data_IF_326307190961
#
_entry.id   IF_326307190961
#
_cell.length_a   1.000
_cell.length_b   1.000
_cell.length_c   1.000
_cell.angle_alpha   90.00
_cell.angle_beta   90.00
_cell.angle_gamma   90.00
#
_symmetry.space_group_name_H-M   'P 1'
#
loop_
_entity.id
_entity.type
_entity.pdbx_description
1 polymer ?
#
# COMPACT_ATOMS: atom_id res chain seq x y z
N UNK A 1 11.51 20.44 20.54
CA UNK A 1 9.50 20.11 20.60
C UNK A 1 9.19 19.05 20.15
N UNK A 2 8.32 18.04 20.64
CA UNK A 2 7.62 16.90 20.12
C UNK A 2 6.27 17.50 19.66
N UNK A 3 5.95 17.44 18.47
CA UNK A 3 4.95 18.39 17.96
C UNK A 3 3.68 17.05 18.28
N UNK A 4 2.44 17.85 18.77
CA UNK A 4 1.66 16.76 19.41
C UNK A 4 1.01 16.50 18.03
N UNK A 5 0.14 14.73 17.85
CA UNK A 5 -0.46 14.08 16.50
C UNK A 5 -1.33 15.51 16.26
N UNK A 6 -1.90 15.68 14.88
CA UNK A 6 -3.09 16.47 14.73
C UNK A 6 -4.51 15.68 15.30
N UNK A 7 -5.45 16.65 15.77
CA UNK A 7 -6.51 16.03 16.19
C UNK A 7 -7.93 16.30 15.55
N UNK A 8 -8.59 15.61 14.96
CA UNK A 8 -9.64 15.34 14.32
C UNK A 8 -11.09 14.72 15.00
N UNK A 9 -12.01 16.00 15.00
CA UNK A 9 -13.52 15.58 15.68
C UNK A 9 -14.72 15.40 14.39
N UNK A 10 -14.80 14.44 14.26
CA UNK A 10 -15.72 14.03 13.34
C UNK A 10 -17.25 14.10 14.13
N UNK A 11 -18.29 14.47 13.72
CA UNK A 11 -19.65 14.90 14.00
C UNK A 11 -20.16 14.37 13.07
N UNK A 12 -21.37 13.48 13.57
CA UNK A 12 -22.38 12.69 12.68
C UNK A 12 -24.00 13.44 13.80
N UNK A 13 -25.13 13.43 12.83
CA UNK A 13 -26.60 13.60 13.72
C UNK A 13 -26.61 12.04 13.55
N UNK A 14 -27.84 11.88 14.76
CA UNK A 14 -28.22 10.49 15.01
C UNK A 14 -28.78 9.89 14.09
N UNK A 15 -29.43 10.30 12.86
CA UNK A 15 -29.42 9.87 11.40
C UNK A 15 -28.91 9.34 10.42
N UNK A 16 -27.14 9.91 10.07
CA UNK A 16 -26.17 10.11 9.59
C UNK A 16 -25.53 8.43 10.71
N UNK A 17 -25.98 8.72 11.93
CA UNK A 17 -24.70 7.86 12.52
C UNK A 17 -25.51 6.28 13.17
N UNK A 18 -26.38 6.27 13.00
CA UNK A 18 -27.41 4.90 12.64
C UNK A 18 -27.69 4.91 11.41
N UNK A 19 -27.21 5.28 10.06
CA UNK A 19 -27.02 4.80 8.93
C UNK A 19 -25.64 4.00 8.79
N UNK A 20 -24.51 4.62 9.28
CA UNK A 20 -23.43 4.43 8.66
C UNK A 20 -23.22 3.09 9.98
N UNK A 21 -23.55 2.81 11.05
CA UNK A 21 -23.50 1.95 11.72
C UNK A 21 -24.55 1.00 11.61
N UNK A 22 -25.58 1.06 11.30
CA UNK A 22 -26.88 -0.27 10.70
C UNK A 22 -26.31 -1.65 9.84
N UNK A 23 -25.14 -1.22 8.90
CA UNK A 23 -24.54 -2.41 8.09
C UNK A 23 -22.89 -1.74 7.46
N UNK A 24 -22.26 -2.29 8.65
CA UNK A 24 -20.66 -2.24 8.32
C UNK A 24 -20.25 -2.29 7.04
N UNK A 25 -20.80 -2.77 6.14
CA UNK A 25 -20.12 -3.72 4.93
C UNK A 25 -21.13 -2.46 3.64
N UNK A 26 -21.97 -1.64 4.04
CA UNK A 26 -22.23 -0.85 2.97
C UNK A 26 -21.13 0.50 2.29
N UNK A 27 -21.54 0.21 1.30
CA UNK A 27 -20.63 1.06 0.46
C UNK A 27 -20.90 2.35 0.34
N UNK A 28 -22.37 2.87 0.66
CA UNK A 28 -22.52 4.49 1.00
C UNK A 28 -21.88 5.32 1.98
N UNK A 29 -21.96 6.37 1.08
CA UNK A 29 -21.38 7.73 2.22
C UNK A 29 -22.42 8.32 2.76
N UNK A 30 -22.07 8.24 4.11
CA UNK A 30 -22.68 9.25 5.04
C UNK A 30 -22.70 10.72 5.43
N UNK A 31 -23.24 11.88 5.33
CA UNK A 31 -23.08 12.86 5.36
C UNK A 31 -22.56 13.50 6.82
N UNK A 32 -20.92 14.32 6.73
CA UNK A 32 -20.77 14.57 8.36
C UNK A 32 -19.61 15.51 8.44
N UNK A 33 -19.71 16.11 9.39
CA UNK A 33 -18.39 17.33 9.84
C UNK A 33 -17.28 16.72 10.07
N UNK A 34 -16.05 17.16 9.90
CA UNK A 34 -14.35 17.07 10.45
C UNK A 34 -14.35 18.60 10.94
N UNK A 35 -13.59 18.47 12.00
CA UNK A 35 -12.60 19.56 12.44
C UNK A 35 -11.30 19.47 12.71
N UNK A 36 -10.65 20.25 12.66
CA UNK A 36 -8.94 20.09 12.26
C UNK A 36 -9.10 21.40 12.67
N UNK A 37 -8.20 21.57 13.81
CA UNK A 37 -6.93 22.84 14.38
C UNK A 37 -8.56 23.49 14.54
N UNK A 38 -9.53 23.34 15.18
CA UNK A 38 -10.94 23.76 15.78
C UNK A 38 -12.11 24.20 14.42
N UNK A 39 -11.62 24.44 13.08
CA UNK A 39 -11.97 24.16 11.75
C UNK A 39 -12.83 23.72 11.37
N UNK A 40 -14.34 23.32 11.01
CA UNK A 40 -15.10 22.98 10.54
C UNK A 40 -15.20 22.94 9.52
N UNK A 41 -15.08 21.57 8.44
CA UNK A 41 -15.55 21.55 7.22
C UNK A 41 -16.31 20.44 6.86
N UNK A 42 -17.13 19.74 5.76
CA UNK A 42 -18.23 19.15 5.35
C UNK A 42 -17.18 17.62 4.97
N UNK A 43 -17.46 17.00 5.42
CA UNK A 43 -17.28 15.49 4.78
C UNK A 43 -18.37 14.38 4.53
N UNK A 44 -18.14 13.78 4.05
CA UNK A 44 -18.66 12.17 3.14
C UNK A 44 -17.56 11.20 4.28
N UNK A 45 -18.23 10.34 4.79
CA UNK A 45 -17.88 9.24 6.06
C UNK A 45 -18.02 7.76 5.21
N UNK A 46 -17.50 7.01 5.66
CA UNK A 46 -17.89 5.44 5.47
C UNK A 46 -17.20 4.43 5.65
N UNK A 47 -16.97 3.29 6.43
CA UNK A 47 -16.19 1.88 7.13
C UNK A 47 -15.67 1.77 5.81
N UNK A 48 -14.04 1.63 5.73
CA UNK A 48 -13.07 1.04 4.28
C UNK A 48 -12.73 -0.29 5.05
N UNK A 49 -12.13 -0.84 4.28
CA UNK A 49 -11.17 -2.47 4.08
C UNK A 49 -12.56 -3.42 4.00
N UNK A 50 -11.76 -4.68 4.01
CA UNK A 50 -12.63 -5.87 3.99
C UNK A 50 -12.59 -6.24 5.44
N UNK A 51 -12.11 -7.59 5.89
CA UNK A 51 -12.34 -8.03 7.15
C UNK A 51 -12.24 -7.32 8.01
N UNK A 52 -11.11 -6.14 7.77
CA UNK A 52 -11.13 -5.15 9.05
C UNK A 52 -12.22 -4.21 9.32
N UNK A 53 -13.81 -4.07 8.64
CA UNK A 53 -14.79 -3.81 8.57
C UNK A 53 -15.24 -3.80 10.24
N UNK A 54 -15.05 -5.48 10.45
CA UNK A 54 -15.24 -6.00 11.44
C UNK A 54 -14.68 -6.36 12.86
N UNK A 55 -13.78 -5.30 12.73
CA UNK A 55 -12.77 -4.89 13.92
C UNK A 55 -13.78 -3.76 14.71
N UNK A 56 -12.88 -3.90 16.69
CA UNK A 56 -13.57 -3.20 17.30
C UNK A 56 -13.23 -1.92 16.76
N UNK A 57 -12.04 -1.42 16.43
CA UNK A 57 -11.39 -0.33 15.82
C UNK A 57 -11.88 -0.23 14.45
N UNK A 58 -12.94 0.20 13.38
CA UNK A 58 -13.13 0.68 12.44
C UNK A 58 -12.23 1.72 12.08
N UNK A 59 -12.00 1.36 10.51
CA UNK A 59 -11.56 2.27 9.68
C UNK A 59 -12.23 2.77 9.15
N UNK A 60 -11.97 4.24 8.16
CA UNK A 60 -12.74 5.04 7.54
C UNK A 60 -12.27 5.49 6.52
N UNK A 61 -13.13 5.62 5.19
CA UNK A 61 -12.76 6.76 3.79
C UNK A 61 -13.36 7.90 4.14
N UNK A 62 -12.66 9.06 3.83
CA UNK A 62 -13.10 10.37 4.45
C UNK A 62 -13.26 11.14 2.82
N UNK A 63 -14.04 11.46 2.38
CA UNK A 63 -13.89 12.39 1.31
C UNK A 63 -14.29 13.77 1.74
N UNK A 64 -13.80 15.25 1.12
CA UNK A 64 -13.74 16.10 1.27
C UNK A 64 -14.40 16.67 0.01
N UNK A 65 -14.27 18.07 -0.55
CA UNK A 65 -14.36 18.56 -1.30
C UNK A 65 -14.09 18.70 -2.84
N UNK A 66 -12.19 17.58 -2.21
CA UNK A 66 -11.44 18.21 -3.29
C UNK A 66 -10.60 16.86 -3.21
N UNK A 67 -10.52 15.80 -1.77
CA UNK A 67 -9.80 14.79 -1.69
C UNK A 67 -10.20 13.54 -1.14
N UNK A 68 -9.53 12.17 -1.39
CA UNK A 68 -10.06 11.14 -0.58
C UNK A 68 -9.06 11.17 0.37
N UNK A 69 -9.27 10.64 1.43
CA UNK A 69 -8.50 10.10 2.35
C UNK A 69 -8.88 8.78 2.81
N UNK A 70 -7.52 7.97 3.60
CA UNK A 70 -8.33 6.76 4.29
C UNK A 70 -7.63 7.07 6.38
N UNK A 71 -8.68 6.91 6.67
CA UNK A 71 -7.89 6.84 8.20
C UNK A 71 -8.02 5.29 8.66
N UNK A 72 -6.87 4.77 8.73
CA UNK A 72 -6.78 3.32 8.99
C UNK A 72 -6.37 3.27 10.27
N UNK A 73 -7.32 2.39 11.21
CA UNK A 73 -7.21 1.95 12.63
C UNK A 73 -5.90 1.56 12.45
N UNK A 74 -5.02 0.26 11.76
CA UNK A 74 -3.80 -0.06 11.79
C UNK A 74 -3.99 -0.96 12.92
N UNK A 75 -4.59 -1.83 12.70
CA UNK A 75 -5.83 -2.37 14.24
C UNK A 75 -4.64 -3.74 14.08
N UNK A 76 -4.61 -4.80 12.91
CA UNK A 76 -3.09 -5.74 13.45
C UNK A 76 -2.15 -5.36 13.64
N UNK A 77 -1.33 -4.71 13.30
CA UNK A 77 0.01 -3.97 13.41
C UNK A 77 0.48 -3.69 14.51
N UNK A 78 0.93 -4.23 15.46
CA UNK A 78 1.79 -3.69 16.79
C UNK A 78 2.08 -2.15 17.30
N UNK A 79 2.86 -2.09 15.62
CA UNK A 79 3.67 -0.80 15.34
C UNK A 79 2.66 0.15 15.17
N UNK A 80 2.10 0.37 14.51
CA UNK A 80 1.17 1.07 14.15
C UNK A 80 1.86 1.92 12.82
N UNK A 81 3.05 1.44 12.66
CA UNK A 81 4.15 2.07 11.88
C UNK A 81 4.25 1.71 10.51
N UNK A 82 3.92 0.34 10.14
CA UNK A 82 4.39 -0.81 8.80
C UNK A 82 4.33 -0.39 7.67
N UNK A 83 2.71 0.58 7.43
CA UNK A 83 1.83 0.92 6.03
C UNK A 83 2.83 2.41 5.75
N UNK A 84 3.01 3.36 7.01
CA UNK A 84 3.34 4.44 7.00
C UNK A 84 5.03 4.19 6.71
N UNK A 85 5.97 4.18 6.93
CA UNK A 85 7.03 3.32 7.25
C UNK A 85 7.96 2.43 5.48
N UNK A 86 6.95 1.50 5.06
CA UNK A 86 6.81 1.41 3.93
C UNK A 86 6.52 2.51 3.46
N UNK A 87 5.17 2.88 2.93
CA UNK A 87 5.27 4.25 1.95
C UNK A 87 6.52 5.01 1.65
N UNK A 88 6.89 5.58 2.79
CA UNK A 88 8.27 6.18 2.95
C UNK A 88 9.09 5.75 2.36
N UNK A 89 9.72 4.43 2.61
CA UNK A 89 10.25 3.59 1.57
C UNK A 89 10.35 3.68 0.26
N UNK A 90 9.28 3.90 -0.25
CA UNK A 90 9.00 3.77 -1.92
C UNK A 90 9.57 4.99 -2.10
N UNK A 91 9.07 6.14 -1.88
CA UNK A 91 9.65 7.31 -1.95
C UNK A 91 11.02 7.43 -1.82
N UNK A 92 11.68 6.72 -0.56
CA UNK A 92 12.90 7.31 -0.92
C UNK A 92 13.91 6.37 -2.01
N UNK A 93 12.97 5.28 -2.12
CA UNK A 93 14.31 4.44 -3.82
C UNK A 93 12.96 4.84 -5.15
N UNK A 94 12.36 5.86 -5.26
CA UNK A 94 11.79 6.81 -6.23
C UNK A 94 10.81 6.31 -6.96
N UNK A 95 10.15 5.06 -5.99
CA UNK A 95 8.60 5.13 -6.64
C UNK A 95 7.14 5.61 -6.20
N UNK A 96 6.28 6.19 -6.32
CA UNK A 96 5.17 7.16 -6.12
C UNK A 96 4.64 6.03 -5.21
N UNK A 97 4.40 6.82 -4.12
CA UNK A 97 3.64 6.34 -2.79
C UNK A 97 2.84 7.30 -1.99
N UNK A 98 1.73 6.90 -1.07
CA UNK A 98 0.52 7.69 -0.44
C UNK A 98 1.35 8.31 0.06
N UNK A 99 0.98 9.76 0.53
CA UNK A 99 1.89 10.72 1.72
C UNK A 99 0.39 9.80 3.01
N UNK A 100 1.20 9.90 4.31
CA UNK A 100 1.03 9.12 5.58
C UNK A 100 1.00 10.55 6.58
N UNK A 101 0.57 10.16 8.02
CA UNK A 101 0.40 11.10 8.22
C UNK A 101 -0.32 10.20 9.66
N UNK A 102 -0.27 10.33 11.10
CA UNK A 102 -0.37 9.34 12.33
C UNK A 102 -1.38 10.65 13.00
N UNK A 103 -2.17 10.59 13.83
CA UNK A 103 -3.49 11.57 14.10
C UNK A 103 -4.32 10.73 14.82
N UNK A 104 -4.77 11.55 16.05
CA UNK A 104 -6.37 10.97 16.76
C UNK A 104 -7.17 11.76 16.13
N UNK A 105 -8.07 10.59 16.42
CA UNK A 105 -9.77 10.70 16.05
C UNK A 105 -10.79 10.50 16.83
N UNK A 106 -11.56 11.78 16.71
CA UNK A 106 -12.80 11.57 17.56
C UNK A 106 -14.40 11.38 16.92
N UNK A 107 -14.86 10.33 17.26
CA UNK A 107 -16.31 9.61 16.44
C UNK A 107 -17.37 10.83 17.75
N UNK A 108 -18.22 11.94 17.47
CA UNK A 108 -19.36 12.42 18.41
C UNK A 108 -18.80 12.18 19.14
N UNK A 109 -17.45 13.23 19.94
CA UNK A 109 -17.36 13.40 21.21
C UNK A 109 -16.13 12.48 21.83
N UNK A 110 -16.47 10.83 21.50
CA UNK A 110 -15.78 9.74 21.51
C UNK A 110 -14.33 9.34 21.01
N UNK A 111 -13.41 9.59 22.22
CA UNK A 111 -11.63 8.93 21.73
C UNK A 111 -12.08 7.50 20.71
N UNK A 112 -11.92 7.64 19.72
CA UNK A 112 -11.26 6.63 19.02
C UNK A 112 -9.80 5.98 18.84
N UNK A 113 -8.83 7.10 19.10
CA UNK A 113 -7.44 6.39 19.39
C UNK A 113 -6.41 7.03 18.31
N UNK A 114 -5.64 6.43 18.10
CA UNK A 114 -4.65 6.84 16.83
C UNK A 114 -4.74 6.12 15.81
N UNK A 115 -4.72 7.08 15.09
CA UNK A 115 -5.09 6.82 13.62
C UNK A 115 -4.00 7.01 12.40
N UNK A 116 -4.08 6.25 11.20
CA UNK A 116 -2.79 6.52 10.06
C UNK A 116 -3.49 7.05 8.99
N UNK A 117 -3.62 8.34 8.70
CA UNK A 117 -4.42 9.26 7.74
C UNK A 117 -3.40 8.71 6.65
N UNK A 118 -4.03 8.03 5.69
CA UNK A 118 -3.47 8.09 4.16
C UNK A 118 -4.30 8.76 3.12
N UNK A 119 -3.30 9.39 1.98
CA UNK A 119 -3.61 9.45 0.71
C UNK A 119 -4.42 9.24 -0.04
N UNK A 120 -5.30 9.40 -0.64
CA UNK A 120 -5.97 8.50 -1.40
C UNK A 120 -5.27 8.40 -3.30
N UNK A 121 -4.99 7.25 -3.57
CA UNK A 121 -4.59 7.20 -5.14
C UNK A 121 -5.45 7.78 -6.05
N UNK A 122 -6.01 8.73 -6.15
CA UNK A 122 -6.64 9.11 -7.16
C UNK A 122 -6.13 9.79 -7.85
N UNK A 123 -6.98 11.05 -9.45
CA UNK A 123 -6.62 11.84 -9.47
C UNK A 123 -5.66 13.05 -9.29
N UNK A 124 -6.29 13.49 -8.18
CA UNK A 124 -5.30 14.75 -7.29
C UNK A 124 -4.00 13.83 -6.90
N UNK A 125 -3.71 12.58 -6.25
CA UNK A 125 -2.77 12.15 -6.18
C UNK A 125 -1.31 12.44 -7.50
N UNK A 126 -1.80 11.80 -8.46
CA UNK A 126 -1.18 12.07 -10.00
C UNK A 126 -1.12 13.58 -10.45
N UNK A 127 -1.89 14.40 -10.08
CA UNK A 127 -1.78 15.71 -10.45
C UNK A 127 -0.91 16.35 -9.35
N UNK A 128 -1.01 16.03 -8.13
CA UNK A 128 0.46 16.85 -7.15
C UNK A 128 2.04 16.23 -7.77
N UNK A 129 1.84 14.92 -8.16
CA UNK A 129 3.45 14.51 -8.38
C UNK A 129 3.64 14.98 -10.02
N UNK A 130 3.20 15.31 -10.82
CA UNK A 130 2.67 15.94 -12.84
C UNK A 130 3.21 14.59 -13.06
N UNK A 131 2.68 13.73 -12.54
CA UNK A 131 2.25 12.43 -13.98
C UNK A 131 1.22 12.47 -14.20
N UNK A 132 0.89 12.94 -15.42
CA UNK A 132 -0.66 12.56 -16.08
C UNK A 132 -1.01 10.96 -16.45
N UNK A 133 -1.94 10.81 -16.29
CA UNK A 133 -2.43 9.49 -15.96
C UNK A 133 -3.89 9.46 -16.83
N UNK A 134 -3.84 7.97 -17.99
CA UNK A 134 -5.53 7.69 -18.70
C UNK A 134 -6.11 7.46 -17.80
N UNK A 135 -5.23 5.97 -17.07
CA UNK A 135 -6.23 5.07 -16.17
C UNK A 135 -5.52 4.68 -15.04
N UNK A 136 -6.21 4.31 -14.36
CA UNK A 136 -5.80 4.00 -12.72
C UNK A 136 -6.95 2.80 -12.75
N UNK A 137 -6.09 1.34 -12.03
CA UNK A 137 -6.63 0.19 -11.60
C UNK A 137 -5.91 0.06 -9.87
N UNK A 138 -7.14 -0.21 -9.19
CA UNK A 138 -6.75 -0.90 -8.02
C UNK A 138 -6.65 -2.47 -8.16
N UNK A 139 -5.67 -2.99 -7.33
CA UNK A 139 -5.42 -4.28 -7.71
C UNK A 139 -6.24 -4.83 -6.51
N UNK A 140 -7.36 -5.25 -6.23
CA UNK A 140 -8.53 -5.39 -5.07
C UNK A 140 -8.23 -6.61 -4.34
N UNK A 141 -8.03 -7.94 -4.79
CA UNK A 141 -7.94 -8.94 -4.36
C UNK A 141 -6.84 -10.05 -5.32
N UNK A 142 -6.52 -11.41 -4.91
CA UNK A 142 -5.41 -12.03 -5.51
C UNK A 142 -5.89 -12.83 -6.73
N UNK A 143 -7.35 -12.36 -7.60
CA UNK A 143 -6.78 -12.63 -9.27
C UNK A 143 -6.01 -11.18 -10.27
N UNK A 144 -5.66 -10.44 -9.45
CA UNK A 144 -4.54 -9.50 -9.90
C UNK A 144 -3.26 -9.77 -9.96
N UNK A 145 -3.17 -10.88 -10.11
CA UNK A 145 -1.21 -11.84 -10.68
C UNK A 145 -1.25 -11.47 -12.39
N UNK A 146 -1.68 -11.19 -13.37
CA UNK A 146 -1.49 -11.27 -14.45
C UNK A 146 -1.55 -11.66 -14.95
N UNK A 147 -2.34 -13.15 -14.76
CA UNK A 147 -2.05 -14.34 -15.05
C UNK A 147 -3.59 -14.46 -16.35
N UNK A 148 -3.92 -15.60 -17.37
CA UNK A 148 -5.06 -15.68 -17.78
C UNK A 148 -5.79 -16.75 -16.95
N UNK A 149 -5.17 -17.71 -16.79
CA UNK A 149 -5.57 -18.80 -15.63
C UNK A 149 -5.38 -19.00 -14.34
N UNK A 150 -6.28 -18.01 -13.25
CA UNK A 150 -5.63 -18.31 -11.95
C UNK A 150 -6.06 -19.80 -11.82
N UNK A 151 -5.04 -20.67 -10.93
CA UNK A 151 -5.96 -22.25 -10.92
C UNK A 151 -6.95 -23.07 -10.25
N UNK A 152 -7.66 -23.52 -11.19
CA UNK A 152 -8.48 -24.38 -11.06
C UNK A 152 -9.32 -24.31 -10.10
N UNK A 153 -10.21 -23.00 -9.12
CA UNK A 153 -10.92 -23.50 -8.66
C UNK A 153 -12.04 -22.14 -8.54
N UNK A 154 -11.90 -20.92 -9.24
CA UNK A 154 -12.13 -20.24 -9.80
C UNK A 154 -13.12 -20.41 -10.88
N UNK A 155 -14.51 -20.12 -10.94
CA UNK A 155 -15.39 -20.16 -12.01
C UNK A 155 -15.64 -18.81 -13.35
N UNK A 156 -14.45 -18.04 -12.90
CA UNK A 156 -14.42 -16.18 -13.15
C UNK A 156 -13.92 -16.46 -14.80
N UNK A 157 -14.17 -16.47 -15.97
CA UNK A 157 -12.95 -15.77 -16.81
C UNK A 157 -12.99 -14.86 -17.20
N UNK A 158 -13.13 -13.94 -16.28
CA UNK A 158 -12.65 -12.70 -16.57
C UNK A 158 -11.10 -12.23 -15.85
N UNK A 159 -10.50 -11.52 -17.13
CA UNK A 159 -9.70 -11.67 -17.03
C UNK A 159 -9.31 -10.12 -15.60
N UNK A 160 -10.31 -9.24 -15.38
CA UNK A 160 -9.66 -8.04 -14.86
C UNK A 160 -10.65 -8.11 -13.71
N UNK A 161 -11.41 -9.47 -12.74
CA UNK A 161 -11.89 -9.60 -11.63
C UNK A 161 -11.24 -9.57 -9.92
N UNK A 162 -9.80 -9.68 -10.39
CA UNK A 162 -9.09 -8.60 -9.72
C UNK A 162 -8.63 -7.35 -9.09
N UNK A 163 -9.61 -6.66 -10.30
CA UNK A 163 -9.32 -4.60 -10.65
C UNK A 163 -10.53 -4.20 -10.46
N UNK A 164 -10.01 -2.91 -9.74
CA UNK A 164 -11.15 -1.95 -9.74
C UNK A 164 -10.98 -0.85 -10.74
N UNK A 165 -11.42 -0.33 -11.65
CA UNK A 165 -11.40 0.68 -12.18
C UNK A 165 -11.47 2.10 -11.42
N UNK A 166 -10.72 3.02 -11.11
CA UNK A 166 -10.96 4.30 -10.39
C UNK A 166 -10.89 5.31 -11.25
N UNK A 167 -10.37 5.13 -11.96
CA UNK A 167 -10.46 6.52 -13.19
C UNK A 167 -10.12 5.99 -14.86
N UNK A 168 -11.24 6.42 -15.89
CA UNK A 168 -10.92 5.89 -17.04
C UNK A 168 -12.02 5.68 -17.37
N UNK A 169 -12.64 4.80 -18.92
CA UNK A 169 -13.60 4.28 -19.71
C UNK A 169 -13.84 2.81 -19.58
N UNK A 170 -14.25 2.46 -20.59
CA UNK A 170 -14.42 0.58 -20.88
C UNK A 170 -13.44 0.89 -22.04
N UNK A 171 -12.91 1.61 -22.55
CA UNK A 171 -11.63 0.93 -23.72
C UNK A 171 -10.35 0.70 -23.12
N UNK A 172 -10.33 1.13 -21.09
CA UNK A 172 -8.92 1.47 -20.19
C UNK A 172 -9.31 -0.05 -20.00
N UNK A 173 -10.23 -0.59 -19.33
CA UNK A 173 -10.52 -2.16 -18.93
C UNK A 173 -9.72 -2.75 -20.63
N UNK A 174 -10.12 -2.55 -21.66
CA UNK A 174 -10.09 -3.04 -22.85
C UNK A 174 -8.46 -3.54 -22.98
N UNK A 175 -8.10 -1.91 -22.93
CA UNK A 175 -6.27 -1.95 -22.87
C UNK A 175 -5.94 -2.75 -22.07
N UNK A 176 -6.42 -2.71 -20.66
CA UNK A 176 -5.86 -3.79 -19.76
C UNK A 176 -6.02 -5.11 -19.65
N UNK A 177 -7.24 -5.60 -19.82
CA UNK A 177 -7.12 -6.78 -20.71
C UNK A 177 -6.34 -7.62 -22.00
N UNK A 178 -5.81 -6.46 -22.78
CA UNK A 178 -4.91 -6.83 -23.89
C UNK A 178 -3.49 -6.81 -23.70
N UNK A 179 -3.42 -6.18 -22.55
CA UNK A 179 -2.17 -6.39 -22.12
C UNK A 179 -1.99 -7.25 -21.61
N UNK A 180 -2.81 -7.65 -20.36
CA UNK A 180 -2.39 -9.46 -20.00
C UNK A 180 -2.75 -10.74 -20.41
N UNK A 181 -3.24 -10.50 -21.64
CA UNK A 181 -3.34 -11.15 -23.08
C UNK A 181 -2.17 -11.19 -23.36
N UNK A 182 -1.47 -10.36 -24.04
CA UNK A 182 -0.58 -10.03 -25.09
C UNK A 182 1.00 -10.34 -23.97
N UNK A 183 0.97 -10.28 -22.95
CA UNK A 183 1.65 -10.53 -21.39
C UNK A 183 2.08 -11.97 -21.68
N UNK A 184 1.21 -12.45 -21.67
CA UNK A 184 0.95 -13.86 -21.24
C UNK A 184 1.30 -14.89 -22.85
N UNK A 185 1.13 -14.51 -24.06
CA UNK A 185 0.31 -15.02 -25.71
C UNK A 185 2.19 -14.77 -26.00
N UNK A 186 2.64 -13.69 -26.32
CA UNK A 186 3.89 -13.38 -27.02
C UNK A 186 4.61 -14.30 -27.04
N UNK A 187 5.06 -14.55 -28.26
CA UNK A 187 6.89 -15.20 -28.48
C UNK A 187 8.00 -14.26 -28.09
N UNK A 188 9.09 -15.03 -27.58
CA UNK A 188 10.05 -14.24 -26.99
C UNK A 188 10.48 -12.73 -27.21
N UNK A 189 10.88 -13.36 -28.34
CA UNK A 189 11.69 -11.76 -29.11
C UNK A 189 9.98 -10.44 -29.10
N UNK A 190 8.91 -10.57 -29.51
CA UNK A 190 7.85 -10.04 -29.33
C UNK A 190 7.36 -9.23 -28.21
N UNK A 191 7.63 -10.01 -27.11
CA UNK A 191 7.35 -10.48 -25.36
C UNK A 191 8.14 -8.95 -24.98
N UNK A 192 9.58 -9.04 -25.41
CA UNK A 192 10.76 -8.26 -25.25
C UNK A 192 10.20 -6.79 -25.46
N UNK A 193 10.00 -6.72 -26.56
CA UNK A 193 9.55 -4.95 -27.60
C UNK A 193 8.38 -4.62 -26.76
N UNK A 194 7.29 -5.53 -26.68
CA UNK A 194 6.46 -5.66 -25.35
C UNK A 194 6.28 -4.72 -24.38
N UNK A 195 6.88 -5.57 -23.79
CA UNK A 195 7.61 -4.93 -21.86
C UNK A 195 7.87 -3.76 -22.43
N UNK A 196 9.10 -3.33 -23.21
CA UNK A 196 9.67 -2.14 -23.50
C UNK A 196 8.63 -0.88 -23.43
N UNK A 197 8.02 -1.09 -24.27
CA UNK A 197 7.48 -0.28 -25.14
C UNK A 197 5.72 -0.16 -23.92
N UNK A 198 5.40 -0.76 -23.30
CA UNK A 198 4.19 -0.75 -22.47
C UNK A 198 4.20 -1.00 -21.31
N UNK A 199 5.31 -1.37 -20.38
CA UNK A 199 6.14 -0.82 -19.33
C UNK A 199 6.57 -0.18 -18.62
N UNK A 200 6.40 0.87 -18.01
CA UNK A 200 7.55 1.27 -17.03
C UNK A 200 8.56 0.58 -16.28
N UNK A 201 9.44 -0.12 -16.96
CA UNK A 201 10.28 -1.17 -16.13
C UNK A 201 11.41 -0.48 -15.23
N UNK A 202 11.70 0.77 -15.25
CA UNK A 202 12.77 1.53 -14.06
C UNK A 202 11.59 1.62 -13.03
N UNK A 203 10.72 2.42 -13.07
CA UNK A 203 9.28 1.98 -12.05
C UNK A 203 8.68 1.08 -11.38
N UNK A 204 8.36 -0.13 -12.12
CA UNK A 204 8.48 -1.92 -11.81
C UNK A 204 9.12 -2.15 -11.48
N UNK A 205 10.56 -2.08 -11.90
CA UNK A 205 11.64 -3.15 -11.48
C UNK A 205 12.33 -2.27 -9.91
N UNK A 206 11.91 -0.92 -9.29
CA UNK A 206 12.36 -0.15 -8.11
C UNK A 206 10.75 -0.82 -7.32
N UNK A 207 9.89 -0.80 -7.34
CA UNK A 207 8.56 -1.52 -6.46
C UNK A 207 8.58 -2.45 -6.51
N UNK A 208 9.06 -3.80 -7.05
CA UNK A 208 9.85 -4.78 -6.97
C UNK A 208 10.76 -5.08 -6.10
N UNK A 209 12.15 -4.10 -6.24
CA UNK A 209 12.84 -4.18 -5.16
C UNK A 209 12.28 -3.95 -3.83
N UNK A 210 11.03 -2.79 -3.52
CA UNK A 210 10.59 -2.04 -2.80
C UNK A 210 9.75 -3.13 -2.22
N UNK A 211 8.85 -4.07 -2.83
CA UNK A 211 8.12 -5.34 -2.75
C UNK A 211 8.78 -6.40 -1.81
N UNK A 212 9.68 -6.61 -2.59
CA UNK A 212 10.92 -7.78 -1.95
C UNK A 212 11.75 -7.30 -0.91
N UNK A 213 11.89 -5.94 -0.15
CA UNK A 213 12.83 -5.21 0.64
C UNK A 213 11.82 -5.37 1.54
N UNK A 214 10.92 -4.94 1.81
CA UNK A 214 9.88 -4.88 2.72
C UNK A 214 8.91 -5.93 3.06
N UNK A 215 8.85 -6.92 2.66
CA UNK A 215 8.81 -8.22 2.84
C UNK A 215 6.82 -8.51 2.34
N UNK A 216 6.14 -7.85 1.86
CA UNK A 216 4.93 -7.34 1.53
C UNK A 216 4.75 -9.12 0.44
N UNK A 217 4.44 -10.12 1.30
CA UNK A 217 3.76 -11.19 0.38
C UNK A 217 2.52 -10.95 -0.76
N UNK A 218 1.91 -10.20 -0.04
CA UNK A 218 0.31 -10.20 -0.74
C UNK A 218 0.24 -9.38 -1.82
N UNK A 219 1.39 -8.57 -1.97
CA UNK A 219 1.53 -7.34 -2.51
C UNK A 219 2.26 -7.57 -3.74
N UNK A 220 1.88 -8.65 -4.45
CA UNK A 220 2.28 -9.11 -5.66
C UNK A 220 0.89 -9.28 -6.47
N UNK A 221 -0.07 -9.64 -5.88
CA UNK A 221 -1.31 -10.31 -6.65
C UNK A 221 -2.30 -9.28 -6.42
N UNK A 222 -2.09 -8.87 -5.08
CA UNK A 222 -3.32 -7.45 -4.87
C UNK A 222 -2.65 -6.02 -3.80
N UNK A 223 -2.69 -5.07 -3.59
CA UNK A 223 -1.98 -4.10 -2.47
C UNK A 223 -1.17 -3.35 -3.55
N UNK A 224 -1.86 -3.45 -4.71
CA UNK A 224 -1.13 -2.17 -5.36
C UNK A 224 -2.12 -1.16 -6.64
N UNK A 225 -1.62 -0.35 -6.72
CA UNK A 225 -2.35 0.51 -8.11
C UNK A 225 -1.64 0.12 -9.48
N UNK A 226 -2.39 0.06 -10.38
CA UNK A 226 -2.28 -0.38 -11.74
C UNK A 226 -2.58 1.27 -12.61
N UNK A 227 -1.45 1.57 -13.35
CA UNK A 227 -1.87 3.13 -14.16
C UNK A 227 -1.16 3.07 -15.18
N UNK A 228 -1.84 3.86 -15.89
CA UNK A 228 -1.63 4.14 -17.68
C UNK A 228 -1.07 5.74 -17.72
N UNK A 229 0.22 6.25 -18.31
CA UNK A 229 1.09 7.27 -18.80
C UNK A 229 0.54 7.85 -19.76
N UNK A 230 0.08 9.09 -19.84
CA UNK A 230 -0.61 9.36 -20.99
C UNK A 230 -0.17 9.45 -22.15
N UNK A 231 1.18 10.28 -21.86
CA UNK A 231 2.35 10.77 -22.58
C UNK A 231 2.81 9.54 -23.57
N UNK A 232 3.12 8.35 -22.55
CA UNK A 232 4.07 7.62 -23.22
C UNK A 232 3.00 6.11 -23.38
N UNK A 233 2.24 5.77 -23.10
CA UNK A 233 1.24 4.91 -23.22
C UNK A 233 1.91 3.74 -22.07
N UNK A 234 2.86 3.53 -21.64
CA UNK A 234 3.16 2.64 -20.67
C UNK A 234 2.32 2.86 -19.08
N UNK A 235 2.30 1.39 -18.48
CA UNK A 235 2.08 1.26 -16.94
C UNK A 235 3.08 1.64 -15.93
N UNK A 236 2.72 2.29 -14.97
CA UNK A 236 3.49 2.17 -13.75
C UNK A 236 2.70 1.77 -12.45
N UNK A 237 3.25 1.37 -11.37
CA UNK A 237 3.32 0.55 -10.13
C UNK A 237 3.46 1.68 -9.24
N UNK A 238 2.53 1.27 -8.25
CA UNK A 238 2.65 2.03 -6.65
C UNK A 238 1.94 1.10 -6.08
N UNK A 239 2.80 1.28 -4.22
CA UNK A 239 2.12 0.24 -3.40
C UNK A 239 0.80 0.72 -2.95
N UNK A 240 0.44 0.30 -2.32
CA UNK A 240 -1.36 -0.08 -1.41
C UNK A 240 -1.26 -1.35 0.02
N UNK A 241 -1.74 -1.07 1.00
CA UNK A 241 -1.92 -2.06 2.06
C UNK A 241 -0.26 -2.57 2.57
N UNK A 242 0.56 -2.19 3.30
CA UNK A 242 1.71 -2.13 3.29
C UNK A 242 2.22 -2.73 5.24
N UNK A 243 0.68 -2.84 5.80
CA UNK A 243 0.94 -3.31 7.01
C UNK A 243 1.63 -4.40 7.29
N UNK A 244 0.82 -5.57 6.10
CA UNK A 244 1.84 -6.99 6.44
C UNK A 244 3.56 -6.90 5.89
N UNK A 245 4.39 -6.34 6.33
CA UNK A 245 5.80 -5.74 6.02
C UNK A 245 6.59 -5.90 7.44
N UNK A 246 7.85 -5.78 7.48
CA UNK A 246 8.75 -5.44 8.17
C UNK A 246 9.12 -6.38 9.68
N UNK A 247 8.99 -7.86 8.99
CA UNK A 247 8.97 -8.75 9.53
C UNK A 247 7.64 -10.02 10.65
N UNK A 248 6.72 -9.08 9.70
CA UNK A 248 4.56 -9.43 10.30
C UNK A 248 4.35 -9.75 8.89
N UNK A 249 3.25 -10.48 9.45
CA UNK A 249 2.21 -10.76 8.02
C UNK A 249 1.17 -9.51 8.26
N UNK A 250 -0.39 -9.47 7.48
CA UNK A 250 -1.40 -8.25 7.40
C UNK A 250 -1.76 -8.91 8.95
N UNK A 251 -1.81 -9.93 9.28
CA UNK A 251 -2.51 -10.06 10.77
C UNK A 251 -1.95 -9.88 12.19
N UNK A 252 -0.34 -9.34 12.07
CA UNK A 252 0.58 -8.73 12.67
C UNK A 252 1.07 -10.24 13.35
N UNK A 253 1.16 -11.30 12.64
CA UNK A 253 1.99 -12.41 12.63
C UNK A 253 3.28 -12.38 12.39
N UNK A 254 4.70 -12.87 13.64
CA UNK A 254 5.71 -12.84 13.25
C UNK A 254 6.00 -13.60 12.07
N UNK A 255 6.69 -13.10 10.59
CA UNK A 255 7.40 -14.10 9.71
C UNK A 255 8.68 -13.99 9.70
N UNK A 256 9.40 -14.94 9.02
CA UNK A 256 11.04 -15.24 8.33
C UNK A 256 11.54 -13.89 7.23
N UNK A 257 12.83 -13.66 7.62
CA UNK A 257 12.80 -12.43 6.74
C UNK A 257 12.71 -13.07 5.19
N UNK A 258 12.92 -14.56 5.01
CA UNK A 258 12.79 -14.83 4.14
C UNK A 258 11.88 -15.31 3.23
N UNK A 259 10.32 -14.60 3.40
CA UNK A 259 9.13 -14.86 3.41
C UNK A 259 8.82 -14.84 1.65
N UNK A 260 9.48 -13.44 1.33
CA UNK A 260 9.40 -13.31 -0.02
C UNK A 260 11.08 -13.29 -0.66
N UNK A 261 10.79 -14.37 -1.99
CA UNK A 261 11.85 -14.65 -2.27
C UNK A 261 12.69 -13.30 -3.35
N UNK A 262 13.37 -13.11 -3.99
CA UNK A 262 14.41 -12.06 -4.49
C UNK A 262 14.00 -11.72 -5.61
N UNK A 263 13.09 -12.69 -6.60
CA UNK A 263 12.79 -12.79 -7.64
C UNK A 263 11.26 -11.94 -7.46
N UNK A 264 10.58 -11.82 -6.11
CA UNK A 264 9.29 -11.66 -6.10
C UNK A 264 8.71 -12.69 -6.78
N UNK A 265 7.33 -12.25 -6.71
CA UNK A 265 6.04 -13.31 -7.18
C UNK A 265 5.25 -12.55 -8.73
N UNK A 266 4.20 -13.31 -9.31
CA UNK A 266 3.60 -12.72 -10.20
C UNK A 266 3.91 -13.15 -11.66
N UNK A 267 2.88 -13.16 -12.40
CA UNK A 267 3.24 -13.34 -13.87
C UNK A 267 4.31 -12.33 -14.60
N UNK A 268 4.06 -10.91 -14.03
CA UNK A 268 5.00 -9.92 -15.43
C UNK A 268 6.53 -9.80 -14.47
N UNK A 269 6.26 -10.23 -13.41
CA UNK A 269 7.98 -10.23 -12.72
C UNK A 269 8.35 -11.12 -13.37
N UNK A 270 7.72 -12.36 -13.85
CA UNK A 270 8.32 -13.84 -14.50
C UNK A 270 9.01 -13.89 -15.53
N UNK A 271 7.87 -12.91 -16.05
CA UNK A 271 8.11 -12.19 -17.70
C UNK A 271 8.98 -11.17 -17.89
N UNK A 272 9.15 -10.31 -17.15
CA UNK A 272 10.23 -9.48 -17.40
C UNK A 272 11.73 -10.28 -16.47
N UNK A 273 12.03 -10.90 -15.83
CA UNK A 273 13.08 -11.58 -14.80
C UNK A 273 13.60 -12.69 -15.93
N UNK A 274 13.07 -12.71 -17.29
CA UNK A 274 13.40 -13.77 -18.12
C UNK A 274 14.60 -13.26 -19.19
N UNK A 275 14.39 -11.69 -19.43
CA UNK A 275 15.32 -11.27 -20.08
C UNK A 275 16.54 -10.43 -19.11
N UNK A 276 17.81 -11.19 -19.95
CA UNK A 276 18.88 -10.64 -19.00
C UNK A 276 19.09 -9.46 -18.54
N UNK A 277 19.00 -8.44 -20.19
CA UNK A 277 18.58 -7.02 -19.86
C UNK A 277 17.87 -6.47 -18.00
N UNK A 278 16.86 -6.98 -18.13
CA UNK A 278 15.84 -6.52 -16.79
C UNK A 278 16.45 -7.24 -15.55
N UNK A 279 17.18 -8.16 -15.81
CA UNK A 279 17.35 -9.06 -14.24
C UNK A 279 18.89 -8.22 -14.18
N UNK A 280 19.74 -7.74 -15.08
CA UNK A 280 21.05 -7.09 -14.54
C UNK A 280 20.45 -5.64 -14.11
N UNK A 281 19.70 -5.12 -14.39
CA UNK A 281 18.76 -3.24 -14.04
C UNK A 281 18.53 -4.34 -12.64
N UNK A 282 17.31 -5.24 -12.62
CA UNK A 282 17.08 -5.14 -11.07
C UNK A 282 18.01 -5.52 -10.01
N UNK A 283 19.06 -6.48 -10.98
CA UNK A 283 20.43 -6.39 -9.92
C UNK A 283 21.17 -5.13 -9.01
N UNK A 284 21.61 -4.53 -10.24
CA UNK A 284 22.28 -3.30 -9.84
C UNK A 284 21.05 -2.18 -8.70
N UNK A 285 20.22 -2.11 -8.98
CA UNK A 285 18.87 -1.56 -8.15
C UNK A 285 19.04 -2.12 -6.71
N UNK A 286 18.75 -3.61 -6.64
CA UNK A 286 18.85 -4.52 -5.85
C UNK A 286 20.26 -3.91 -4.47
N UNK A 287 21.35 -4.03 -5.60
CA UNK A 287 22.33 -3.67 -4.71
C UNK A 287 22.61 -2.28 -4.34
N UNK A 288 22.37 -1.22 -4.89
CA UNK A 288 22.32 0.18 -4.62
C UNK A 288 21.14 0.33 -3.90
N UNK A 289 20.33 -0.56 -3.40
CA UNK A 289 19.40 -0.08 -2.13
C UNK A 289 19.61 -1.33 -0.89
N UNK A 290 20.09 -2.07 -1.08
CA UNK A 290 20.94 -2.71 0.22
C UNK A 290 22.42 -1.85 0.21
N UNK A 291 23.15 -0.96 -0.41
CA UNK A 291 23.74 -0.18 -0.06
C UNK A 291 23.55 1.01 0.59
N UNK A 292 22.51 1.38 -0.08
CA UNK A 292 22.34 2.76 0.40
C UNK A 292 20.69 3.14 1.26
N UNK A 293 20.13 2.34 0.59
CA UNK A 293 18.43 3.00 1.41
C UNK A 293 18.28 1.94 2.41
N UNK A 294 18.16 0.33 2.12
CA UNK A 294 18.06 -0.76 3.04
C UNK A 294 18.46 -0.78 4.24
N UNK A 295 19.39 0.36 4.53
CA UNK A 295 20.43 -0.10 6.15
C UNK A 295 19.23 0.13 7.54
N UNK A 296 20.48 -0.22 8.92
CA UNK A 296 19.68 0.33 9.92
C UNK A 296 19.76 2.23 9.90
N UNK A 297 21.15 2.05 9.67
CA UNK A 297 21.11 4.29 9.37
C UNK A 297 20.39 5.05 8.79
N UNK A 298 20.04 4.23 7.88
CA UNK A 298 18.61 5.18 6.67
C UNK A 298 17.17 4.49 7.19
N UNK A 299 16.94 3.42 7.82
CA UNK A 299 15.61 3.04 8.06
C UNK A 299 15.21 3.44 9.49
N UNK A 300 16.30 2.99 10.71
CA UNK A 300 15.85 2.99 12.14
C UNK A 300 15.91 4.61 12.71
N UNK A 301 16.48 5.51 11.97
CA UNK A 301 16.08 6.77 12.27
C UNK A 301 14.46 7.51 12.15
N UNK A 302 14.23 6.79 11.11
CA UNK A 302 12.35 7.44 10.55
C UNK A 302 11.84 6.10 11.60
N UNK A 303 12.07 5.20 12.11
CA UNK A 303 11.29 4.24 12.92
C UNK A 303 10.97 4.91 13.88
N UNK A 304 12.33 5.31 14.69
CA UNK A 304 12.08 5.71 16.20
C UNK A 304 11.81 7.00 15.91
N UNK A 305 11.41 7.83 15.49
CA UNK A 305 10.87 8.98 14.73
C UNK A 305 9.33 8.97 15.37
N UNK A 306 8.41 7.79 14.10
CA UNK A 306 7.55 7.97 14.11
C UNK A 306 6.88 6.89 15.23
N UNK A 307 7.45 6.14 16.33
CA UNK A 307 7.29 6.06 17.34
C UNK A 307 7.06 6.52 18.25
N UNK A 308 8.39 7.14 18.82
CA UNK A 308 8.12 8.74 19.51
C UNK A 308 7.21 9.42 19.02
N UNK A 309 6.42 9.81 17.97
CA UNK A 309 5.29 10.56 17.72
C UNK A 309 4.58 10.06 18.49
N UNK A 310 3.92 9.18 18.37
CA UNK A 310 2.84 8.46 18.53
C UNK A 310 2.61 8.04 20.03
N UNK A 311 4.06 7.27 20.56
CA UNK A 311 4.07 6.75 21.78
C UNK A 311 2.83 7.23 22.94
N UNK A 312 2.71 8.81 23.50
CA UNK A 312 1.71 9.22 24.14
C UNK A 312 0.38 9.32 23.58
N UNK A 313 0.16 9.11 22.93
CA UNK A 313 -1.15 9.42 22.43
C UNK A 313 -2.06 7.68 22.24
N UNK A 314 -0.64 6.49 21.64
CA UNK A 314 -1.26 4.81 21.89
C UNK A 314 -1.37 4.75 23.76
N UNK A 315 -0.91 5.11 24.40
CA UNK A 315 -0.78 4.84 25.66
C UNK A 315 -2.08 5.38 26.16
N UNK A 316 -3.06 6.20 25.35
CA UNK A 316 -4.45 6.83 25.45
C UNK A 316 -5.46 5.99 24.85
N UNK A 317 -4.97 5.05 24.37
CA UNK A 317 -6.21 4.61 22.81
C UNK A 317 -6.68 3.68 23.26
N UNK A 318 -8.02 3.81 23.53
CA UNK A 318 -8.90 2.85 24.48
C UNK A 318 -9.45 1.52 23.41
N UNK A 319 -8.79 1.85 22.03
CA UNK A 319 -8.65 0.65 21.16
C UNK A 319 -7.28 -0.11 21.02
N UNK A 320 -6.19 0.10 21.38
CA UNK A 320 -5.41 0.01 21.42
C UNK A 320 -5.10 -2.42 22.02
N UNK A 321 -5.12 -2.85 20.29
CA UNK A 321 -4.64 -4.41 20.55
C UNK A 321 -4.11 -4.89 21.14
N UNK A 322 -2.88 -4.35 21.26
CA UNK A 322 -1.97 -4.95 21.35
C UNK A 322 -0.98 -4.71 22.94
N UNK A 323 -0.40 -5.28 23.89
CA UNK A 323 0.18 -4.76 25.28
C UNK A 323 1.27 -3.65 24.69
N UNK A 324 1.49 -2.88 25.87
CA UNK A 324 2.34 -1.92 25.35
C UNK A 324 3.90 -2.12 25.45
N UNK A 325 4.20 -3.38 25.69
CA UNK A 325 5.71 -3.94 25.74
C UNK A 325 6.06 -4.55 24.45
N UNK A 326 4.99 -5.02 24.05
CA UNK A 326 4.78 -5.30 22.68
C UNK A 326 5.02 -4.34 21.37
N UNK A 327 4.30 -3.40 21.86
CA UNK A 327 4.39 -1.91 20.66
C UNK A 327 5.40 -1.25 21.11
N UNK A 328 6.66 -1.43 22.53
CA UNK A 328 7.88 -0.84 22.93
C UNK A 328 8.65 -1.28 22.08
N UNK A 329 8.87 -2.78 21.97
CA UNK A 329 9.79 -3.63 21.27
C UNK A 329 9.55 -3.60 19.95
N UNK A 330 8.60 -3.21 19.26
CA UNK A 330 8.63 -3.20 17.87
C UNK A 330 9.22 -2.15 17.05
N UNK A 331 9.94 -1.22 17.23
CA UNK A 331 11.24 -0.38 16.73
C UNK A 331 12.50 -1.84 16.99
N UNK A 332 12.38 -2.12 17.49
CA UNK A 332 13.76 -3.10 17.81
C UNK A 332 13.63 -5.09 16.66
N UNK A 333 12.45 -4.79 16.74
CA UNK A 333 11.77 -6.00 15.83
C UNK A 333 12.03 -5.88 13.98
N UNK A 334 11.51 -4.28 13.67
CA UNK A 334 12.20 -3.67 12.70
C UNK A 334 13.50 -3.92 12.23
N UNK A 335 14.05 -3.37 13.54
CA UNK A 335 15.86 -3.54 12.70
C UNK A 335 16.18 -5.01 12.72
N UNK A 336 15.77 -6.02 13.82
CA UNK A 336 16.13 -7.09 13.08
C UNK A 336 15.85 -7.76 12.20
N UNK A 337 14.59 -7.24 11.64
CA UNK A 337 14.18 -7.72 10.30
C UNK A 337 15.15 -7.21 9.07
N UNK A 338 15.41 -6.00 9.77
CA UNK A 338 16.24 -5.11 8.39
C UNK A 338 17.69 -5.79 8.15
N UNK A 339 17.99 -6.26 9.40
CA UNK A 339 19.55 -7.20 9.48
C UNK A 339 19.46 -8.15 8.51
N UNK A 340 18.33 -8.66 9.14
CA UNK A 340 18.41 -10.34 8.84
C UNK A 340 17.88 -10.63 7.04
N UNK A 341 17.39 -9.65 6.87
CA UNK A 341 16.65 -9.09 5.22
C UNK A 341 17.89 -9.16 5.01
N UNK A 342 18.66 -8.13 4.88
CA UNK A 342 19.78 -7.90 4.20
C UNK A 342 20.69 -9.02 4.18
N UNK A 343 21.00 -9.63 5.10
CA UNK A 343 21.79 -10.80 4.81
C UNK A 343 21.59 -12.38 4.06
N UNK A 344 20.30 -11.90 4.19
CA UNK A 344 19.88 -13.33 3.02
C UNK A 344 19.09 -12.63 1.66
N UNK A 345 19.35 -11.40 1.51
CA UNK A 345 19.17 -10.72 0.50
C UNK A 345 20.30 -10.76 -0.32
N UNK A 346 21.42 -10.28 0.34
CA UNK A 346 22.87 -10.16 -0.22
C UNK A 346 23.36 -11.63 -0.80
N UNK A 347 23.26 -12.92 -0.27
CA UNK A 347 23.29 -14.35 -0.68
C UNK A 347 22.48 -14.17 -2.09
N UNK A 348 21.72 -14.38 -1.99
CA UNK A 348 20.56 -14.77 -3.25
C UNK A 348 20.82 -13.57 -4.10
N UNK A 349 21.33 -12.64 -4.04
CA UNK A 349 21.60 -11.62 -5.47
C UNK A 349 22.55 -12.18 -5.93
N UNK A 350 23.74 -13.03 -5.43
CA UNK A 350 25.16 -13.38 -6.01
C UNK A 350 24.21 -14.89 -7.08
N UNK A 351 23.06 -15.13 -6.78
CA UNK A 351 22.39 -16.33 -7.91
C UNK A 351 21.30 -15.62 -9.06
N UNK A 352 21.16 -14.07 -9.03
CA UNK A 352 20.55 -13.82 -9.90
C UNK A 352 21.33 -12.67 -11.33
#
# INVERSE_FOLDING_TARGET
MEMALPVYHISLSPTEYQQLTSNIWSETFVNSTMQMDGKPFPIRLRYRGGHTRGYPKKSFEIRTASRTYHFNAEYDDPSLLRNALSFRFFESIRVPAPSTQHCVLYLNGQLLGVYLRIEGVKSFFFRQRKIPVRSIFYAVNDHAGFTINSDTSSTSTDLLSGYSLIRGKDVDRTRLRNFIQQLNTKSKLELFRFLQSRVDTDNYLRWLSGAVLTGNFDGFHQNYTWYEKIKSGKYGILPWDYEGTWGRNCYGTRVDPNLVRIQGYNRLTGRLLAFRSFRQQYKKLMRQHLMNAFTEKRIMPLVHRLHNEIREDVNKDPYMKWPMDVFAGEPERIREYVVKRREYLSEKLRQL
#
